data_IF_542886937235
#
_entry.id   IF_542886937235
#
_cell.length_a   1.000
_cell.length_b   1.000
_cell.length_c   1.000
_cell.angle_alpha   90.00
_cell.angle_beta   90.00
_cell.angle_gamma   90.00
#
_symmetry.space_group_name_H-M   'P 1'
#
loop_
_entity.id
_entity.type
_entity.pdbx_description
1 polymer ?
#
# COMPACT_ATOMS: atom_id res chain seq x y z
N UNK A 1 11.04 15.83 23.35
CA UNK A 1 10.15 15.84 22.49
C UNK A 1 9.65 14.12 23.23
N UNK A 2 8.04 13.87 23.12
CA UNK A 2 7.64 12.78 23.73
C UNK A 2 7.98 11.65 22.53
N UNK A 3 8.63 11.00 22.74
CA UNK A 3 8.50 9.52 21.86
C UNK A 3 7.42 9.00 21.48
N UNK A 4 6.66 9.09 20.78
CA UNK A 4 5.68 8.50 20.17
C UNK A 4 6.23 7.09 19.77
N UNK A 5 5.73 6.48 20.95
CA UNK A 5 5.86 4.65 21.04
C UNK A 5 4.96 3.99 20.31
N UNK A 6 4.67 3.84 18.79
CA UNK A 6 3.29 2.86 18.96
C UNK A 6 2.83 1.95 19.57
N UNK A 7 2.15 1.42 19.85
CA UNK A 7 1.66 0.01 20.70
C UNK A 7 2.00 -1.04 19.94
N UNK A 8 2.89 -1.83 20.25
CA UNK A 8 3.47 -3.12 19.40
C UNK A 8 2.39 -3.71 18.53
N UNK A 9 1.10 -3.86 19.88
CA UNK A 9 -0.02 -4.67 19.23
C UNK A 9 -0.72 -4.10 17.54
N UNK A 10 -0.58 -2.98 17.61
CA UNK A 10 -1.16 -1.95 15.99
C UNK A 10 0.01 -2.59 14.79
N UNK A 11 1.11 -2.82 14.92
CA UNK A 11 2.05 -3.38 14.01
C UNK A 11 1.79 -4.59 13.45
N UNK A 12 1.70 -5.89 14.26
CA UNK A 12 1.28 -7.09 14.18
C UNK A 12 -0.05 -7.31 13.09
N UNK A 13 -0.91 -6.32 12.83
CA UNK A 13 -2.02 -6.33 12.16
C UNK A 13 -1.79 -6.21 10.60
N UNK A 14 -0.71 -5.04 10.53
CA UNK A 14 -0.23 -5.27 9.47
C UNK A 14 0.02 -6.29 8.43
N UNK A 15 1.06 -7.39 8.94
CA UNK A 15 1.95 -8.52 8.73
C UNK A 15 1.14 -9.54 7.74
N UNK A 16 1.36 -9.76 6.65
CA UNK A 16 0.24 -10.96 6.25
C UNK A 16 -0.80 -10.58 5.63
N UNK A 17 -0.97 -9.11 5.91
CA UNK A 17 -2.48 -8.43 5.09
C UNK A 17 -1.70 -8.40 3.46
N UNK A 18 -2.94 -8.15 2.48
CA UNK A 18 -3.32 -7.97 1.41
C UNK A 18 -3.53 -6.48 1.21
N UNK A 19 -2.85 -5.48 0.90
CA UNK A 19 -3.08 -4.05 0.43
C UNK A 19 -3.24 -3.65 -0.95
N UNK A 20 -3.82 -2.90 -1.20
CA UNK A 20 -3.84 -2.29 -2.52
C UNK A 20 -2.93 -1.24 -2.59
N UNK A 21 -1.44 -1.02 -3.14
CA UNK A 21 -0.56 -0.63 -3.18
C UNK A 21 -0.81 0.03 -4.58
N UNK A 22 -0.22 1.41 -4.19
CA UNK A 22 -0.70 2.58 -5.49
C UNK A 22 0.44 3.61 -5.34
N UNK A 23 1.37 3.86 -6.82
CA UNK A 23 2.95 4.39 -6.87
C UNK A 23 2.51 4.87 -7.82
N UNK A 24 3.07 6.10 -8.66
CA UNK A 24 3.32 6.74 -9.71
C UNK A 24 1.81 6.26 -11.20
N UNK A 25 1.04 6.56 -10.64
CA UNK A 25 0.04 6.10 -11.61
C UNK A 25 -0.37 4.86 -12.03
N UNK A 26 -0.26 4.02 -10.96
CA UNK A 26 -0.10 2.62 -10.73
C UNK A 26 -0.35 1.47 -9.64
N UNK A 27 -1.64 1.22 -9.92
CA UNK A 27 -2.43 0.40 -8.77
C UNK A 27 -2.50 -1.32 -8.56
N UNK A 28 -1.39 -1.84 -7.43
CA UNK A 28 -1.47 -3.56 -7.98
C UNK A 28 -1.87 -3.66 -6.36
N UNK A 29 -2.07 -5.37 -6.07
CA UNK A 29 -2.49 -5.96 -4.85
C UNK A 29 -0.83 -6.12 -4.66
N UNK A 30 -0.86 -5.91 -3.33
CA UNK A 30 0.67 -6.69 -2.87
C UNK A 30 0.09 -7.06 -0.85
N UNK A 31 1.32 -7.94 -0.63
CA UNK A 31 1.22 -8.26 0.82
C UNK A 31 2.49 -7.81 1.48
N UNK A 32 2.24 -7.42 2.97
CA UNK A 32 2.73 -6.97 3.28
C UNK A 32 3.47 -8.36 4.27
N UNK A 33 5.19 -9.13 4.10
CA UNK A 33 5.51 -9.87 4.44
C UNK A 33 6.36 -10.08 6.18
N UNK A 34 6.61 -8.62 5.80
CA UNK A 34 7.67 -7.72 7.25
C UNK A 34 7.85 -6.71 7.54
N UNK A 35 7.57 -6.57 8.74
CA UNK A 35 7.37 -4.87 9.04
C UNK A 35 8.41 -4.80 10.29
N UNK A 36 9.30 -3.53 9.90
CA UNK A 36 10.81 -3.41 11.04
C UNK A 36 10.47 -1.69 11.57
N UNK A 37 10.43 -1.85 12.64
CA UNK A 37 10.94 -0.01 12.86
C UNK A 37 11.91 0.15 13.71
N UNK A 38 12.69 1.19 13.39
CA UNK A 38 13.58 2.06 13.83
C UNK A 38 13.46 3.15 14.38
N UNK A 39 14.96 4.32 14.79
CA UNK A 39 14.50 5.45 15.31
C UNK A 39 13.85 6.29 14.37
N UNK A 40 13.97 6.26 13.02
CA UNK A 40 13.61 7.03 11.77
C UNK A 40 12.34 6.54 11.31
N UNK A 41 11.84 5.19 11.26
CA UNK A 41 10.20 5.37 10.87
C UNK A 41 10.13 3.59 11.00
N UNK A 42 9.18 3.49 10.24
CA UNK A 42 8.63 1.91 10.00
C UNK A 42 8.88 1.88 8.75
N UNK A 43 9.47 0.58 8.74
CA UNK A 43 9.25 -0.15 6.88
C UNK A 43 8.82 -1.52 6.86
N UNK A 44 8.55 -1.71 5.75
CA UNK A 44 7.93 -2.81 5.44
C UNK A 44 8.63 -3.22 3.78
N UNK A 45 8.72 -4.93 3.70
CA UNK A 45 8.98 -5.49 2.95
C UNK A 45 7.45 -6.20 2.25
N UNK A 46 7.25 -5.58 0.83
CA UNK A 46 5.48 -5.54 0.22
C UNK A 46 6.36 -6.72 -0.68
N UNK A 47 5.39 -8.07 -0.54
CA UNK A 47 5.63 -8.62 -2.46
C UNK A 47 4.05 -8.37 -3.05
N UNK A 48 4.56 -8.58 -4.30
CA UNK A 48 3.31 -8.75 -5.26
C UNK A 48 2.54 -10.00 -4.65
N UNK A 49 1.14 -9.45 -4.84
CA UNK A 49 -0.15 -10.39 -4.11
C UNK A 49 0.24 -11.90 -5.35
N UNK A 50 0.57 -13.03 -5.44
CA UNK A 50 0.96 -14.06 -6.49
C UNK A 50 -0.79 -14.32 -6.48
N UNK A 51 -1.88 -14.39 -5.95
CA UNK A 51 -2.84 -15.45 -6.00
C UNK A 51 -3.75 -14.14 -7.16
N UNK A 52 -3.72 -12.92 -7.06
CA UNK A 52 -4.23 -11.88 -8.03
C UNK A 52 -3.07 -10.80 -8.39
N UNK A 53 -3.22 -11.42 -9.72
CA UNK A 53 -2.06 -10.35 -10.73
C UNK A 53 -2.97 -9.47 -11.40
N UNK A 54 -3.28 -8.59 -10.62
CA UNK A 54 -4.21 -7.23 -11.36
C UNK A 54 -3.41 -5.94 -11.18
N UNK A 55 -3.16 -5.34 -12.23
CA UNK A 55 -2.68 -4.26 -12.56
C UNK A 55 -3.49 -2.98 -13.05
N UNK A 56 -3.77 -2.07 -12.24
CA UNK A 56 -4.24 -0.75 -12.85
C UNK A 56 -3.45 0.52 -13.15
N UNK A 57 -2.89 1.07 -14.71
CA UNK A 57 -2.62 1.90 -14.85
C UNK A 57 -3.73 3.27 -14.86
N UNK A 58 -3.79 4.23 -13.51
CA UNK A 58 -5.02 5.33 -13.48
C UNK A 58 -4.43 6.40 -14.30
N UNK A 59 -3.40 6.40 -14.61
CA UNK A 59 -3.29 7.76 -15.47
C UNK A 59 -3.36 7.88 -17.40
N UNK A 60 -3.35 6.57 -17.75
CA UNK A 60 -4.13 5.98 -18.63
C UNK A 60 -5.70 6.88 -18.76
N UNK A 61 -6.09 7.14 -20.20
CA UNK A 61 -7.45 7.45 -20.12
C UNK A 61 -7.60 6.94 -21.94
N UNK A 62 -9.07 5.79 -21.79
CA UNK A 62 -9.35 5.31 -20.48
C UNK A 62 -8.62 4.78 -19.21
N UNK A 63 -8.63 4.59 -17.75
CA UNK A 63 -8.32 3.52 -17.02
C UNK A 63 -7.93 2.53 -17.34
N UNK A 64 -6.40 1.86 -17.83
CA UNK A 64 -6.10 0.85 -17.79
C UNK A 64 -6.07 -0.71 -17.22
N UNK A 65 -7.26 -1.73 -17.09
CA UNK A 65 -6.79 -2.68 -15.99
C UNK A 65 -5.38 -3.81 -16.88
N UNK A 66 -4.63 -4.27 -16.03
CA UNK A 66 -3.89 -5.73 -16.82
C UNK A 66 -3.77 -6.70 -15.76
N UNK A 67 -4.31 -8.18 -16.79
CA UNK A 67 -3.58 -9.32 -15.61
C UNK A 67 -2.29 -9.88 -15.91
N UNK A 68 -1.07 -8.43 -15.44
CA UNK A 68 -0.36 -8.83 -15.93
C UNK A 68 0.57 -9.36 -14.36
N UNK A 69 1.41 -10.36 -14.67
CA UNK A 69 2.08 -11.35 -13.56
C UNK A 69 3.17 -10.36 -12.73
N UNK A 70 3.94 -9.68 -12.92
CA UNK A 70 4.90 -8.62 -12.49
C UNK A 70 3.65 -7.02 -12.93
N UNK A 71 4.14 -6.42 -11.39
CA UNK A 71 4.10 -5.29 -10.98
C UNK A 71 5.08 -4.82 -11.32
N UNK A 72 5.44 -3.51 -11.71
CA UNK A 72 6.66 -2.48 -12.05
C UNK A 72 7.57 -2.57 -10.93
N UNK A 73 6.97 -2.60 -9.97
CA UNK A 73 7.98 -2.30 -8.57
C UNK A 73 8.78 -4.10 -8.58
N UNK A 74 8.70 -4.64 -9.24
CA UNK A 74 9.04 -6.32 -8.96
C UNK A 74 8.21 -6.99 -8.19
N UNK A 75 8.51 -8.20 -7.68
CA UNK A 75 8.48 -9.38 -6.91
C UNK A 75 8.27 -8.93 -5.64
N UNK A 76 9.35 -8.30 -5.32
CA UNK A 76 9.65 -8.06 -4.00
C UNK A 76 9.95 -6.53 -3.91
N UNK A 77 9.73 -5.53 -3.01
CA UNK A 77 10.01 -4.41 -2.78
C UNK A 77 9.68 -3.75 -1.31
N UNK A 78 10.79 -2.99 -0.76
CA UNK A 78 10.54 -2.32 0.34
C UNK A 78 9.95 -0.86 0.41
N UNK A 79 8.79 -0.25 1.12
CA UNK A 79 8.49 0.81 1.68
C UNK A 79 9.06 1.02 2.89
N UNK A 80 9.20 2.43 2.93
CA UNK A 80 9.71 3.41 4.32
C UNK A 80 8.71 4.42 4.20
N UNK A 81 8.36 5.16 6.14
CA UNK A 81 7.52 6.15 6.17
C UNK A 81 7.99 6.51 7.77
N UNK A 82 8.38 7.81 7.78
CA UNK A 82 9.10 8.48 8.60
C UNK A 82 8.09 8.54 9.63
N UNK A 83 7.97 7.96 11.42
CA UNK A 83 7.34 8.68 12.00
C UNK A 83 6.27 9.49 12.33
N UNK A 84 6.74 10.77 12.14
CA UNK A 84 6.10 12.06 11.87
C UNK A 84 4.82 11.73 11.01
N UNK A 85 4.53 10.75 10.33
CA UNK A 85 3.49 10.60 9.27
C UNK A 85 3.00 9.29 9.68
N UNK A 86 3.32 8.44 10.67
CA UNK A 86 2.61 7.16 10.70
C UNK A 86 1.70 7.74 11.58
N UNK A 87 0.51 6.87 11.30
CA UNK A 87 -0.32 7.02 12.23
C UNK A 87 -1.28 5.48 12.28
N UNK A 88 -0.79 5.07 13.38
CA UNK A 88 -1.34 3.50 13.45
C UNK A 88 -2.57 2.78 13.76
N UNK A 89 -3.81 3.78 13.78
CA UNK A 89 -4.93 3.80 13.69
C UNK A 89 -5.47 3.69 12.38
N UNK A 90 -4.66 3.85 11.18
CA UNK A 90 -5.13 4.06 9.71
C UNK A 90 -5.33 3.09 9.45
N UNK A 91 -6.03 2.50 8.54
CA UNK A 91 -6.17 1.41 7.81
C UNK A 91 -5.13 1.73 6.60
N UNK A 92 -4.76 2.77 6.16
CA UNK A 92 -3.55 2.98 5.11
C UNK A 92 -2.63 3.45 5.57
N UNK A 93 -1.23 3.02 4.65
CA UNK A 93 0.02 4.01 4.91
C UNK A 93 0.31 4.96 3.66
N UNK A 94 0.95 6.36 4.02
CA UNK A 94 0.11 7.11 2.48
C UNK A 94 1.93 7.87 3.45
N UNK A 95 2.85 7.92 1.94
CA UNK A 95 4.13 8.20 1.73
C UNK A 95 4.43 9.32 0.49
N UNK A 96 3.07 9.89 0.27
CA UNK A 96 2.94 10.47 -0.43
C UNK A 96 3.91 12.34 -0.39
N UNK A 97 4.46 12.30 1.05
CA UNK A 97 5.57 13.69 1.19
C UNK A 97 6.93 13.53 0.84
N UNK A 98 7.42 12.44 -0.13
CA UNK A 98 8.30 12.16 -0.93
C UNK A 98 8.26 11.59 -2.51
N UNK A 99 7.19 11.93 -3.24
CA UNK A 99 7.34 11.28 -4.25
C UNK A 99 6.07 9.80 -4.16
N UNK A 100 5.63 9.58 -3.35
CA UNK A 100 5.58 8.28 -2.59
C UNK A 100 3.51 7.74 -3.15
N UNK A 101 4.15 6.55 -2.14
CA UNK A 101 3.00 5.45 -2.23
C UNK A 101 1.99 5.46 -1.70
N UNK A 102 0.68 4.81 -1.88
CA UNK A 102 -0.22 4.76 -0.97
C UNK A 102 -0.47 3.03 -0.61
N UNK A 103 -0.57 3.11 0.75
CA UNK A 103 -0.88 1.23 0.70
C UNK A 103 -2.31 0.87 1.46
N UNK A 104 -3.29 0.89 0.64
CA UNK A 104 -4.69 0.95 1.20
C UNK A 104 -4.97 0.26 2.17
N UNK A 105 -5.34 -1.17 2.95
CA UNK A 105 -6.30 -2.34 3.74
C UNK A 105 -7.34 -2.15 3.53
N UNK A 106 -8.50 -1.18 3.55
CA UNK A 106 -9.50 -1.23 3.27
C UNK A 106 -10.39 -2.54 1.91
N UNK A 107 -10.92 -3.34 2.73
CA UNK A 107 -11.74 -4.61 2.34
C UNK A 107 -12.22 -4.00 1.21
N UNK A 108 -13.00 -2.95 1.69
CA UNK A 108 -13.99 -2.29 0.30
C UNK A 108 -13.65 -1.96 -1.24
N UNK A 109 -12.80 -1.20 -0.62
CA UNK A 109 -11.28 -0.44 -1.88
C UNK A 109 -10.66 -1.82 -2.36
N UNK A 110 -10.33 -2.68 -1.88
CA UNK A 110 -9.79 -3.89 -2.52
C UNK A 110 -10.81 -4.76 -3.39
N UNK A 111 -12.40 -5.29 -2.76
CA UNK A 111 -13.06 -5.51 -3.44
C UNK A 111 -13.85 -4.85 -4.59
N UNK A 112 -13.37 -3.15 -4.45
CA UNK A 112 -13.70 -2.39 -5.64
C UNK A 112 -12.74 -2.91 -6.62
N UNK A 113 -11.59 -2.54 -6.21
CA UNK A 113 -10.47 -2.92 -7.57
C UNK A 113 -10.23 -3.97 -7.44
N UNK A 114 -10.94 -5.46 -7.30
CA UNK A 114 -10.80 -6.51 -7.85
C UNK A 114 -11.65 -6.55 -9.11
N UNK A 115 -13.18 -5.89 -8.54
CA UNK A 115 -14.08 -5.22 -9.49
C UNK A 115 -14.02 -4.67 -11.05
N UNK A 116 -12.74 -4.17 -11.09
CA UNK A 116 -12.22 -3.01 -12.05
C UNK A 116 -12.73 -1.48 -11.41
N UNK A 117 -13.80 -1.53 -10.65
CA UNK A 117 -14.60 0.08 -10.05
C UNK A 117 -13.15 0.59 -9.58
N UNK A 118 -12.95 2.05 -9.97
CA UNK A 118 -12.24 3.28 -9.52
C UNK A 118 -12.99 4.05 -8.77
N UNK A 119 -14.22 4.04 -8.80
CA UNK A 119 -14.76 5.24 -8.46
C UNK A 119 -14.48 6.05 -7.35
N UNK A 120 -14.29 4.92 -6.12
CA UNK A 120 -13.48 6.01 -4.95
C UNK A 120 -12.07 6.16 -5.22
N UNK A 121 -11.52 5.92 -5.87
CA UNK A 121 -9.95 6.58 -6.61
C UNK A 121 -10.25 8.22 -5.61
N UNK A 122 -11.13 9.34 -6.30
CA UNK A 122 -11.24 10.70 -5.49
C UNK A 122 -11.89 11.28 -4.34
N UNK A 123 -11.93 9.95 -3.31
CA UNK A 123 -12.24 9.51 -1.92
C UNK A 123 -10.92 9.83 -1.44
N UNK A 124 -9.54 9.06 -2.17
CA UNK A 124 -8.06 8.72 -1.33
C UNK A 124 -7.63 9.47 -2.07
N UNK A 125 -7.45 10.69 -3.16
CA UNK A 125 -6.37 11.27 -3.77
C UNK A 125 -7.27 13.03 -4.15
#
# INVERSE_FOLDING_TARGET
MPKLVPPPEGLAWFKNRRGLYIEDGIGCLARVSDVELDESGITAILHADSETQLICHFRENPNRFCDDAKPPFGDTWTIAKPWNWFFGDQQYWDGSSYGGFRLLFSTDVIGRFLQRDLSWMEDYF
#
